data_IF_732931805001
#
_entry.id   IF_732931805001
#
_cell.length_a   1.000
_cell.length_b   1.000
_cell.length_c   1.000
_cell.angle_alpha   90.00
_cell.angle_beta   90.00
_cell.angle_gamma   90.00
#
_symmetry.space_group_name_H-M   'P 1'
#
loop_
_entity.id
_entity.type
_entity.pdbx_description
1 polymer ?
#
# COMPACT_ATOMS: atom_id res chain seq x y z
N UNK A 1 -1.05 -2.90 3.80
CA UNK A 1 -1.81 -2.19 2.94
C UNK A 1 -1.54 -2.77 1.80
N UNK A 2 -2.58 -2.01 0.68
CA UNK A 2 -2.17 -2.34 -1.13
C UNK A 2 -2.42 -0.80 -1.43
N UNK A 3 -1.38 -0.07 -2.31
CA UNK A 3 -1.62 1.16 -2.56
C UNK A 3 -1.33 1.06 -4.39
N UNK A 4 -1.96 1.46 -5.12
CA UNK A 4 -1.72 1.95 -6.28
C UNK A 4 -1.21 3.04 -6.41
N UNK A 5 0.26 3.78 -6.89
CA UNK A 5 0.70 5.09 -7.65
C UNK A 5 0.12 5.62 -8.61
N UNK A 6 -0.57 4.78 -9.20
CA UNK A 6 -0.45 5.36 -10.85
C UNK A 6 -2.25 5.21 -11.14
N UNK A 7 -3.14 5.90 -10.33
CA UNK A 7 -4.56 6.06 -10.90
C UNK A 7 -4.45 7.72 -11.74
N UNK A 8 -5.12 7.55 -12.46
CA UNK A 8 -5.46 8.76 -13.19
C UNK A 8 -6.05 9.58 -12.63
N UNK A 9 -6.09 10.88 -12.59
CA UNK A 9 -6.80 12.06 -11.80
C UNK A 9 -8.44 12.37 -12.59
N UNK A 10 -8.39 12.02 -14.34
CA UNK A 10 -9.33 11.86 -14.96
C UNK A 10 -9.22 10.53 -15.84
N UNK A 11 -10.12 10.07 -15.79
CA UNK A 11 -10.52 8.52 -16.68
C UNK A 11 -10.80 8.47 -18.05
N UNK A 12 -11.57 9.92 -18.44
CA UNK A 12 -11.74 9.68 -19.55
C UNK A 12 -10.85 10.42 -20.05
N UNK A 13 -9.84 11.09 -19.91
CA UNK A 13 -8.26 11.60 -20.55
C UNK A 13 -7.51 11.32 -19.37
N UNK A 14 -6.89 10.27 -19.39
CA UNK A 14 -5.86 9.46 -18.58
C UNK A 14 -4.38 10.32 -18.44
N UNK A 15 -4.17 11.37 -19.39
CA UNK A 15 -3.26 12.08 -19.75
C UNK A 15 -3.45 13.24 -19.06
N UNK A 16 -4.44 13.73 -18.54
CA UNK A 16 -4.84 15.09 -17.63
C UNK A 16 -4.40 15.66 -16.55
N UNK A 17 -3.31 15.08 -16.38
CA UNK A 17 -2.11 15.61 -15.10
C UNK A 17 -1.47 14.66 -14.81
N UNK A 18 -0.74 14.88 -13.27
CA UNK A 18 -0.12 14.26 -12.49
C UNK A 18 -0.84 13.00 -11.91
N UNK A 19 -0.44 11.27 -12.23
CA UNK A 19 -1.56 10.54 -11.50
C UNK A 19 -1.04 10.63 -9.88
N UNK A 20 -2.24 9.71 -9.11
CA UNK A 20 -2.33 9.68 -7.58
C UNK A 20 -2.48 8.11 -7.15
N UNK A 21 -2.24 8.15 -6.01
CA UNK A 21 -2.04 7.16 -5.15
C UNK A 21 -3.73 6.78 -4.91
N UNK A 22 -4.29 5.27 -4.56
CA UNK A 22 -4.99 4.94 -4.38
C UNK A 22 -5.36 3.69 -3.42
N UNK A 23 -5.70 3.87 -2.36
CA UNK A 23 -5.98 3.18 -1.20
C UNK A 23 -6.56 1.70 -1.75
N UNK A 24 -6.16 0.80 -1.50
CA UNK A 24 -6.60 -0.34 -2.38
C UNK A 24 -7.01 -1.54 -1.17
N UNK A 25 -6.20 -1.67 -0.40
CA UNK A 25 -6.61 -2.48 1.33
C UNK A 25 -5.73 -1.43 2.26
N UNK A 26 -6.56 -1.73 3.24
CA UNK A 26 -5.80 -1.69 4.59
C UNK A 26 -6.47 -2.87 5.96
N UNK A 27 -5.91 -3.61 6.31
CA UNK A 27 -6.09 -4.81 6.67
C UNK A 27 -5.15 -4.72 7.72
N UNK A 28 -6.11 -5.35 9.18
CA UNK A 28 -4.83 -5.34 10.02
C UNK A 28 -5.16 -6.58 10.98
N UNK A 29 -4.59 -6.85 12.27
CA UNK A 29 -5.09 -8.03 12.85
C UNK A 29 -4.18 -9.74 12.59
N UNK A 30 -3.05 -8.67 11.30
CA UNK A 30 -2.26 -10.54 11.18
C UNK A 30 -1.59 -11.26 11.87
N UNK A 31 -1.66 -12.15 12.24
CA UNK A 31 -0.94 -12.73 13.26
C UNK A 31 -0.22 -13.90 12.21
N UNK A 32 0.80 -14.55 13.13
CA UNK A 32 1.45 -16.11 12.72
C UNK A 32 0.79 -17.18 12.60
N UNK A 33 0.19 -17.69 10.99
CA UNK A 33 -0.81 -18.92 11.59
C UNK A 33 -0.25 -20.28 11.75
N UNK A 34 0.98 -20.40 12.32
CA UNK A 34 1.99 -21.02 12.39
C UNK A 34 2.64 -22.08 11.65
N UNK A 35 1.85 -21.55 9.79
CA UNK A 35 2.62 -22.42 8.90
C UNK A 35 3.98 -21.77 9.18
N UNK A 36 4.99 -22.17 8.33
CA UNK A 36 6.23 -22.15 7.88
C UNK A 36 6.80 -22.51 6.21
N UNK A 37 6.39 -21.85 5.19
CA UNK A 37 7.74 -22.10 4.13
C UNK A 37 8.81 -21.31 3.72
N UNK A 38 9.23 -22.12 3.36
CA UNK A 38 10.80 -21.58 2.93
C UNK A 38 11.30 -20.61 4.05
N UNK A 39 11.27 -21.03 5.52
CA UNK A 39 11.91 -20.39 6.86
C UNK A 39 11.07 -19.09 6.86
N UNK A 40 9.52 -18.37 5.71
CA UNK A 40 8.70 -17.65 6.36
C UNK A 40 7.64 -18.03 7.29
N UNK A 41 7.36 -16.90 7.88
CA UNK A 41 5.92 -17.64 8.80
C UNK A 41 4.73 -16.67 7.67
N UNK A 42 3.91 -17.75 7.66
CA UNK A 42 2.36 -17.36 6.76
C UNK A 42 1.67 -16.38 8.11
N UNK A 43 0.98 -14.61 7.19
CA UNK A 43 0.54 -14.43 8.55
C UNK A 43 -0.95 -14.81 7.83
N UNK A 44 -2.00 -14.50 8.53
CA UNK A 44 -3.32 -14.89 8.52
C UNK A 44 -4.21 -13.75 9.28
N UNK A 45 -5.03 -13.37 8.72
CA UNK A 45 -6.29 -12.26 9.49
C UNK A 45 -7.77 -12.63 8.75
N UNK A 46 -8.55 -12.53 9.91
CA UNK A 46 -9.77 -12.49 9.44
C UNK A 46 -10.43 -11.28 9.86
N UNK A 47 -9.52 -10.11 9.21
CA UNK A 47 -9.59 -8.46 9.34
C UNK A 47 -10.38 -8.32 8.03
N UNK A 48 -11.51 -7.29 7.93
CA UNK A 48 -11.37 -6.78 6.37
C UNK A 48 -11.01 -5.68 6.49
N UNK A 49 -10.61 -4.85 7.33
CA UNK A 49 -10.71 -3.11 7.34
C UNK A 49 -9.64 -2.70 8.60
N UNK A 50 -9.68 -1.52 8.20
CA UNK A 50 -10.95 -0.16 7.95
C UNK A 50 -11.12 -0.24 6.17
N UNK A 51 -9.97 -0.65 5.50
CA UNK A 51 -10.79 -0.69 3.68
C UNK A 51 -10.44 -2.15 3.52
N UNK A 52 -11.44 -2.37 3.21
CA UNK A 52 -11.65 -3.73 2.51
C UNK A 52 -11.21 -4.08 0.87
N UNK A 53 -10.09 -5.16 0.51
CA UNK A 53 -9.83 -5.59 -0.23
C UNK A 53 -10.16 -5.23 -1.73
N UNK A 54 -9.94 -4.28 -2.90
CA UNK A 54 -10.53 -4.00 -4.53
C UNK A 54 -9.25 -4.74 -5.07
N UNK A 55 -9.71 -5.42 -5.80
CA UNK A 55 -8.71 -5.81 -6.59
C UNK A 55 -8.16 -5.16 -7.77
N UNK A 56 -6.71 -5.42 -8.41
CA UNK A 56 -6.35 -4.15 -9.98
C UNK A 56 -7.67 -4.13 -10.69
N UNK A 57 -7.54 -2.79 -11.21
CA UNK A 57 -8.59 -2.61 -11.89
C UNK A 57 -8.08 -1.64 -12.98
N UNK A 58 -6.98 -0.97 -13.51
CA UNK A 58 -6.69 -0.04 -13.90
C UNK A 58 -7.81 0.27 -15.46
N UNK A 59 -7.88 1.39 -15.43
CA UNK A 59 -8.81 1.77 -16.45
C UNK A 59 -7.78 1.46 -18.17
N UNK A 60 -9.20 1.17 -18.97
CA UNK A 60 -8.30 1.17 -20.41
C UNK A 60 -7.68 2.51 -20.87
N UNK A 61 -6.39 2.40 -21.26
CA UNK A 61 -5.42 3.67 -21.88
C UNK A 61 -4.84 3.33 -22.64
N UNK A 62 -4.69 4.51 -24.30
CA UNK A 62 -4.26 4.31 -25.14
C UNK A 62 -3.01 5.15 -25.35
N UNK A 63 -1.81 4.71 -25.25
CA UNK A 63 -1.44 3.64 -25.89
C UNK A 63 -1.46 2.81 -23.69
N UNK A 64 -1.56 1.13 -23.34
CA UNK A 64 -1.61 1.04 -21.97
C UNK A 64 -0.85 1.19 -21.42
N UNK A 65 -0.87 1.40 -20.33
CA UNK A 65 -0.39 2.15 -19.12
C UNK A 65 -0.54 0.96 -17.76
N UNK A 66 0.34 0.57 -17.52
CA UNK A 66 0.70 -0.81 -16.42
C UNK A 66 0.83 -0.03 -15.13
N UNK A 67 -0.11 -0.19 -14.42
CA UNK A 67 -0.25 0.20 -12.65
C UNK A 67 0.82 -0.38 -11.85
N UNK A 68 1.43 0.38 -10.81
CA UNK A 68 2.03 -0.04 -9.66
C UNK A 68 1.52 0.18 -8.52
N UNK A 69 1.28 -1.20 -8.62
CA UNK A 69 0.33 -1.54 -7.03
C UNK A 69 1.77 -1.95 -6.37
N UNK A 70 1.73 -1.56 -5.03
CA UNK A 70 2.43 -2.16 -3.70
C UNK A 70 1.99 -1.86 -2.37
N UNK A 71 2.10 -3.51 -1.65
CA UNK A 71 1.99 -4.13 -1.02
C UNK A 71 3.17 -3.64 0.17
N UNK A 72 2.29 -3.41 1.38
CA UNK A 72 3.78 -2.74 2.58
C UNK A 72 2.79 -3.19 3.41
N UNK A 73 3.62 -4.08 4.82
CA UNK A 73 3.70 -4.83 5.65
C UNK A 73 4.04 -4.20 6.62
N UNK A 74 3.60 -3.63 8.00
CA UNK A 74 3.65 -2.78 9.25
C UNK A 74 3.84 -3.75 10.49
N UNK A 75 4.51 -3.37 11.30
CA UNK A 75 4.27 -3.94 12.67
C UNK A 75 3.74 -2.66 13.22
N UNK A 76 2.72 -3.62 14.31
CA UNK A 76 1.56 -2.18 14.92
C UNK A 76 1.78 -2.67 16.17
N UNK A 77 1.96 -1.32 17.16
CA UNK A 77 1.89 -1.86 18.73
C UNK A 77 0.47 -1.87 19.12
N UNK A 78 0.03 -1.94 20.42
CA UNK A 78 -0.77 -2.88 21.27
C UNK A 78 -2.02 -0.90 21.31
N UNK A 79 -1.20 0.00 20.92
CA UNK A 79 -2.21 1.11 20.69
C UNK A 79 -2.79 1.60 19.15
N UNK A 80 -2.42 0.78 18.23
CA UNK A 80 -2.03 1.07 16.96
C UNK A 80 -3.84 0.77 16.56
N UNK A 81 -4.55 1.93 16.39
CA UNK A 81 -6.19 1.94 15.76
C UNK A 81 -6.70 3.13 14.97
N UNK A 82 -7.34 2.23 13.66
CA UNK A 82 -7.74 3.28 12.84
C UNK A 82 -9.00 3.26 12.31
N UNK A 83 -9.68 4.18 12.44
CA UNK A 83 -10.90 3.84 12.03
C UNK A 83 -11.30 3.68 10.19
N UNK A 84 -12.60 3.56 9.88
CA UNK A 84 -12.92 3.95 8.23
C UNK A 84 -12.95 5.44 8.29
N UNK A 85 -13.42 6.13 9.18
CA UNK A 85 -14.08 7.90 8.33
C UNK A 85 -12.24 8.21 8.75
N UNK A 86 -10.99 7.68 8.97
CA UNK A 86 -9.95 8.30 8.87
C UNK A 86 -9.34 8.00 7.34
N UNK A 87 -9.54 7.01 7.17
CA UNK A 87 -9.31 6.33 5.49
C UNK A 87 -10.45 6.25 4.41
N UNK A 88 -11.06 6.77 4.97
CA UNK A 88 -12.26 6.98 3.85
C UNK A 88 -12.16 7.52 2.28
N UNK A 89 -11.72 8.34 2.41
CA UNK A 89 -10.92 8.84 1.10
C UNK A 89 -9.97 8.23 0.45
N UNK A 90 -9.68 7.02 -0.09
CA UNK A 90 -9.22 6.02 -0.76
C UNK A 90 -7.74 6.43 -1.96
N UNK A 91 -8.66 7.85 -2.94
CA UNK A 91 -7.57 8.70 -3.95
C UNK A 91 -7.32 9.61 -2.72
N UNK A 92 -5.89 10.18 -3.22
CA UNK A 92 -5.05 11.08 -2.74
C UNK A 92 -4.48 10.07 -1.66
N UNK A 93 -4.55 8.69 -1.32
CA UNK A 93 -3.96 8.49 -0.28
C UNK A 93 -2.60 8.63 0.21
N UNK A 94 -2.19 9.71 1.10
CA UNK A 94 -0.76 10.02 1.77
C UNK A 94 -0.61 9.22 2.53
N UNK A 95 0.55 7.81 2.32
CA UNK A 95 1.11 7.21 3.12
C UNK A 95 1.76 7.54 3.91
N UNK A 96 3.28 8.76 3.60
CA UNK A 96 3.73 9.51 4.62
C UNK A 96 3.07 10.27 6.19
N UNK A 97 2.22 11.19 5.68
CA UNK A 97 1.44 11.36 6.38
C UNK A 97 0.05 10.25 7.67
N UNK A 98 -0.33 9.17 6.59
CA UNK A 98 -0.95 8.37 7.33
C UNK A 98 0.08 7.63 8.34
N UNK A 99 0.68 6.98 8.60
CA UNK A 99 2.20 6.03 9.16
C UNK A 99 2.45 7.73 10.39
N UNK A 100 2.93 8.48 9.97
CA UNK A 100 3.02 9.93 10.91
C UNK A 100 2.03 9.82 11.95
N UNK A 101 0.26 9.94 11.55
CA UNK A 101 -0.37 10.30 12.38
C UNK A 101 -0.69 9.29 12.87
N UNK A 102 -0.65 8.08 12.78
CA UNK A 102 -0.86 6.39 13.57
C UNK A 102 0.56 5.88 13.82
N UNK A 103 1.38 6.73 14.33
CA UNK A 103 2.83 6.08 14.45
C UNK A 103 3.47 5.06 14.64
N UNK A 104 3.10 4.35 13.14
CA UNK A 104 4.19 3.36 12.56
C UNK A 104 5.43 3.34 12.16
N UNK A 105 5.78 2.73 12.16
CA UNK A 105 7.34 2.35 12.19
C UNK A 105 7.81 2.27 10.53
N UNK A 106 8.81 2.38 10.15
CA UNK A 106 9.29 1.68 8.60
C UNK A 106 8.51 0.09 8.51
N UNK A 107 8.20 -0.03 7.09
CA UNK A 107 7.31 -1.50 6.89
C UNK A 107 8.08 -2.28 7.05
N UNK A 108 8.43 -3.39 7.38
CA UNK A 108 8.98 -4.63 7.66
C UNK A 108 9.38 -5.42 6.47
N UNK A 109 8.09 -5.04 5.57
CA UNK A 109 8.03 -5.97 4.50
C UNK A 109 7.54 -4.17 3.03
N UNK A 110 8.09 -4.58 2.26
CA UNK A 110 7.19 -4.12 0.62
C UNK A 110 7.64 -5.17 -0.37
N UNK A 111 6.40 -5.36 -0.67
CA UNK A 111 6.34 -6.03 -2.37
C UNK A 111 5.86 -5.11 -3.89
N UNK A 112 6.42 -4.95 -5.09
CA UNK A 112 5.48 -4.80 -5.93
C UNK A 112 5.84 -5.84 -6.86
N UNK A 113 4.59 -5.94 -7.89
CA UNK A 113 4.85 -6.70 -8.91
C UNK A 113 6.11 -6.59 -9.77
N UNK A 114 6.51 -5.35 -9.84
CA UNK A 114 7.40 -5.08 -10.50
C UNK A 114 8.68 -4.57 -9.29
N UNK A 115 9.66 -5.74 -8.96
CA UNK A 115 10.39 -5.81 -7.93
C UNK A 115 11.52 -4.83 -7.40
N UNK A 116 11.30 -3.72 -8.29
CA UNK A 116 12.40 -2.60 -8.60
C UNK A 116 12.17 -1.62 -7.80
N UNK A 117 11.26 -1.46 -7.32
CA UNK A 117 10.66 -0.39 -6.74
C UNK A 117 11.10 0.53 -5.80
N UNK A 118 11.50 -0.89 -4.60
CA UNK A 118 11.46 -1.21 -3.42
C UNK A 118 12.81 -0.99 -3.16
N UNK A 119 13.98 -1.02 -3.81
CA UNK A 119 15.32 -1.03 -3.61
C UNK A 119 15.57 0.60 -3.86
N UNK A 120 14.95 0.85 -4.75
CA UNK A 120 15.03 2.67 -5.00
C UNK A 120 15.26 3.03 -3.31
N UNK A 121 13.74 3.28 -3.22
CA UNK A 121 13.66 3.93 -1.87
C UNK A 121 14.42 3.92 -0.56
N UNK A 122 15.50 2.81 -0.50
CA UNK A 122 16.12 2.52 0.70
C UNK A 122 17.07 3.04 0.09
N UNK A 123 17.60 2.86 -1.17
CA UNK A 123 19.22 3.24 -1.56
C UNK A 123 19.68 4.96 -1.76
N UNK A 124 18.02 5.60 -2.11
CA UNK A 124 17.72 7.34 -1.88
C UNK A 124 18.41 7.96 -0.53
N UNK A 125 18.18 7.08 1.04
CA UNK A 125 17.88 7.69 2.17
C UNK A 125 19.72 6.79 2.34
N UNK A 126 20.18 6.22 1.91
CA UNK A 126 21.82 5.30 2.28
C UNK A 126 22.67 6.66 1.90
N UNK A 127 22.64 7.39 1.44
CA UNK A 127 23.26 8.46 0.48
C UNK A 127 23.04 9.75 1.02
N UNK A 128 22.39 9.75 2.18
CA UNK A 128 22.29 11.33 3.10
C UNK A 128 23.12 10.85 4.43
N UNK A 129 24.26 10.86 4.69
CA UNK A 129 25.71 10.11 5.52
C UNK A 129 26.58 11.18 5.27
#
# INVERSE_FOLDING_TARGET
MIIDLDVPVNFQNPSAGARRTNLHAMISGFKPSGQVSNGVNTLTSTATGPIAYVGPGPPPENPPYAHRYVSLLYETNSTFSVSRTQVRQTFRFNLTTFVAAVSLSQPIRGTSPDSRVYQHQQAARTKEK
#
